data_IF_434560690165
#
_entry.id   IF_434560690165
#
_cell.length_a   1.000
_cell.length_b   1.000
_cell.length_c   1.000
_cell.angle_alpha   90.00
_cell.angle_beta   90.00
_cell.angle_gamma   90.00
#
_symmetry.space_group_name_H-M   'P 1'
#
loop_
_entity.id
_entity.type
_entity.pdbx_description
1 polymer ?
#
# COMPACT_ATOMS: atom_id res chain seq x y z
N UNK A 1 11.80 13.51 12.74
CA UNK A 1 12.66 12.51 12.76
C UNK A 1 11.73 11.16 11.63
N UNK A 2 10.25 11.28 11.30
CA UNK A 2 9.41 10.72 10.38
C UNK A 2 10.15 11.55 8.81
N UNK A 3 9.79 13.15 9.30
CA UNK A 3 10.43 13.72 7.83
C UNK A 3 11.61 13.28 7.20
N UNK A 4 12.61 13.16 8.70
CA UNK A 4 14.49 13.28 7.71
C UNK A 4 13.88 11.84 7.51
N UNK A 5 13.57 10.63 7.89
CA UNK A 5 13.52 9.24 7.08
C UNK A 5 13.03 9.55 5.95
N UNK A 6 12.15 10.00 5.61
CA UNK A 6 11.09 10.22 4.41
C UNK A 6 11.73 10.87 3.25
N UNK A 7 12.67 12.24 3.50
CA UNK A 7 13.50 12.77 2.59
C UNK A 7 14.54 12.10 2.25
N UNK A 8 15.32 11.30 3.35
CA UNK A 8 16.42 10.35 3.26
C UNK A 8 16.18 9.02 2.40
N UNK A 9 15.02 8.82 2.42
CA UNK A 9 14.67 7.86 1.93
C UNK A 9 14.15 7.84 0.38
N UNK A 10 13.73 9.66 0.09
CA UNK A 10 13.42 9.70 -1.21
C UNK A 10 14.53 9.87 -2.31
N UNK A 11 15.88 10.68 -1.09
CA UNK A 11 16.95 10.22 -1.86
C UNK A 11 17.69 8.94 -2.25
N UNK A 12 17.64 8.48 -0.79
CA UNK A 12 17.84 6.71 -1.24
C UNK A 12 17.59 6.29 -2.66
N UNK A 13 16.12 6.77 -2.88
CA UNK A 13 15.61 6.16 -4.01
C UNK A 13 16.51 6.30 -5.20
N UNK A 14 16.67 7.46 -5.37
CA UNK A 14 17.57 8.29 -6.24
C UNK A 14 19.01 7.26 -6.60
N UNK A 15 19.63 6.27 -6.04
CA UNK A 15 20.59 5.57 -6.06
C UNK A 15 20.09 4.22 -7.28
N UNK A 16 21.27 3.70 -8.04
CA UNK A 16 20.17 2.68 -9.12
C UNK A 16 20.55 1.20 -8.34
N UNK A 17 20.81 1.16 -7.40
CA UNK A 17 20.42 -0.14 -6.35
C UNK A 17 19.00 0.35 -5.66
N UNK A 18 18.51 1.24 -4.96
CA UNK A 18 17.74 1.71 -4.38
C UNK A 18 16.57 2.22 -4.79
N UNK A 19 16.65 2.34 -5.71
CA UNK A 19 15.65 2.39 -6.76
C UNK A 19 14.41 1.21 -6.99
N UNK A 20 14.78 0.30 -6.67
CA UNK A 20 14.10 -1.14 -7.00
C UNK A 20 13.69 -1.31 -5.73
N UNK A 21 13.47 -1.35 -4.49
CA UNK A 21 13.33 -0.92 -3.15
C UNK A 21 12.00 0.06 -3.08
N UNK A 22 12.26 1.20 -3.79
CA UNK A 22 11.20 2.68 -3.70
C UNK A 22 11.26 3.06 -2.23
N UNK A 23 10.74 4.18 -3.22
CA UNK A 23 11.17 5.55 -1.52
C UNK A 23 10.30 5.59 -0.51
N UNK A 24 8.97 4.77 -0.25
CA UNK A 24 8.18 4.68 0.70
C UNK A 24 9.00 3.36 1.61
N UNK A 25 9.45 1.88 1.19
CA UNK A 25 9.89 0.97 1.70
C UNK A 25 11.15 1.47 2.37
N UNK A 26 12.29 2.35 1.52
CA UNK A 26 13.24 2.74 2.30
C UNK A 26 12.73 3.60 3.41
N UNK A 27 11.60 4.27 3.45
CA UNK A 27 11.00 5.31 4.62
C UNK A 27 10.88 4.39 5.72
N UNK A 28 10.23 3.09 5.06
CA UNK A 28 9.82 2.35 6.41
C UNK A 28 11.07 1.63 7.29
N UNK A 29 11.98 1.62 6.47
CA UNK A 29 13.43 0.82 6.80
C UNK A 29 14.55 1.55 7.69
N UNK A 30 14.02 3.09 7.23
CA UNK A 30 14.80 4.12 8.16
C UNK A 30 14.03 4.23 9.48
N UNK A 31 12.83 4.07 9.45
CA UNK A 31 12.08 4.18 10.74
C UNK A 31 12.22 2.95 11.54
N UNK A 32 12.52 1.61 10.81
CA UNK A 32 12.82 0.15 11.43
C UNK A 32 13.99 0.70 12.14
N UNK A 33 15.26 1.30 11.43
CA UNK A 33 16.89 1.45 11.72
C UNK A 33 16.64 2.47 13.08
N UNK A 34 15.48 3.77 13.30
CA UNK A 34 15.88 4.56 14.19
C UNK A 34 15.30 3.64 15.42
N UNK A 35 15.14 2.38 15.75
CA UNK A 35 15.11 2.22 17.20
C UNK A 35 15.81 1.23 17.34
N UNK A 36 16.99 1.28 16.68
CA UNK A 36 18.95 1.13 17.47
C UNK A 36 19.02 2.44 18.02
N UNK A 37 18.63 3.78 17.77
CA UNK A 37 19.08 5.04 18.52
C UNK A 37 18.64 4.91 20.08
N UNK A 38 19.24 5.41 21.16
CA UNK A 38 19.16 5.49 22.47
C UNK A 38 17.78 5.86 22.60
N UNK A 39 17.04 5.52 23.75
CA UNK A 39 15.76 5.03 24.62
C UNK A 39 15.17 6.99 24.56
N UNK A 40 15.90 7.75 25.14
CA UNK A 40 15.41 9.18 25.09
C UNK A 40 14.49 9.86 23.69
N UNK A 41 15.86 9.75 22.63
CA UNK A 41 15.33 10.19 21.21
C UNK A 41 14.23 9.22 20.57
N UNK A 42 14.05 7.72 21.28
CA UNK A 42 12.75 7.23 20.62
C UNK A 42 11.34 7.31 21.79
N UNK A 43 11.56 7.90 22.88
CA UNK A 43 10.23 8.87 23.41
C UNK A 43 9.45 9.33 23.11
N UNK A 44 10.90 10.58 23.04
CA UNK A 44 10.00 11.73 21.88
C UNK A 44 9.88 11.77 20.84
N UNK A 45 10.28 10.51 20.10
CA UNK A 45 9.47 10.25 18.56
C UNK A 45 8.28 9.62 19.09
N UNK A 46 8.04 8.69 20.39
CA UNK A 46 6.76 7.86 19.91
C UNK A 46 5.47 8.84 20.38
N UNK A 47 5.37 10.23 20.76
CA UNK A 47 4.34 10.85 21.13
C UNK A 47 3.51 11.31 20.36
N UNK A 48 4.01 11.08 19.15
CA UNK A 48 3.46 11.71 17.97
C UNK A 48 2.96 10.68 16.63
N UNK A 49 3.75 9.19 16.79
CA UNK A 49 3.53 8.46 15.35
C UNK A 49 2.22 8.01 15.27
N UNK A 50 1.11 7.62 16.20
CA UNK A 50 -0.55 7.79 15.91
C UNK A 50 -1.00 8.32 15.15
N UNK A 51 -0.21 9.81 15.33
CA UNK A 51 -1.47 10.92 14.59
C UNK A 51 -0.99 10.85 12.87
N UNK A 52 0.84 10.76 13.22
CA UNK A 52 1.31 10.95 11.88
C UNK A 52 1.22 10.02 10.85
N UNK A 53 1.03 9.02 11.58
CA UNK A 53 0.95 7.44 10.69
C UNK A 53 -0.40 7.46 10.62
N UNK A 54 -1.56 7.59 11.38
CA UNK A 54 -2.91 8.15 10.40
C UNK A 54 -3.57 9.00 9.59
N UNK A 55 -2.94 10.08 10.62
CA UNK A 55 -3.04 11.72 9.39
C UNK A 55 -2.63 11.96 8.17
N UNK A 56 -1.46 11.78 8.16
CA UNK A 56 -0.15 11.62 6.95
C UNK A 56 -0.14 11.07 6.14
N UNK A 57 -0.94 9.42 6.38
CA UNK A 57 -1.09 8.31 5.41
C UNK A 57 -2.29 8.62 4.43
N UNK A 58 -3.30 9.17 5.09
CA UNK A 58 -4.21 9.89 4.49
C UNK A 58 -4.39 11.07 3.45
N UNK A 59 -3.61 11.83 4.27
CA UNK A 59 -3.63 12.98 3.80
C UNK A 59 -2.68 12.86 2.14
N UNK A 60 -1.66 12.62 2.28
CA UNK A 60 -0.60 11.70 1.18
C UNK A 60 -1.37 11.15 0.39
N UNK A 61 -2.35 10.32 0.65
CA UNK A 61 -3.24 9.67 -0.33
C UNK A 61 -4.31 10.60 -1.06
N UNK A 62 -4.96 11.42 -0.23
CA UNK A 62 -5.91 12.46 -0.85
C UNK A 62 -5.20 13.76 -1.76
N UNK A 63 -3.91 14.10 -1.41
CA UNK A 63 -3.04 14.82 -2.20
C UNK A 63 -2.54 14.17 -3.20
N UNK A 64 -2.27 12.54 -4.14
CA UNK A 64 -1.95 12.41 -4.81
C UNK A 64 -2.94 11.69 -5.77
N UNK A 65 -4.47 11.86 -5.25
CA UNK A 65 -5.46 12.24 -6.30
C UNK A 65 -5.62 13.31 -7.20
N UNK A 66 -4.84 14.18 -7.04
CA UNK A 66 -4.78 14.94 -7.91
C UNK A 66 -3.94 14.96 -9.32
N UNK A 67 -3.01 14.11 -9.60
CA UNK A 67 -2.22 13.01 -10.35
C UNK A 67 -2.27 11.66 -10.71
N UNK A 68 -3.21 10.78 -9.90
CA UNK A 68 -3.16 9.65 -10.18
C UNK A 68 -4.73 9.12 -9.86
N UNK A 69 -5.30 8.17 -10.63
CA UNK A 69 -6.36 7.36 -10.91
C UNK A 69 -6.45 6.80 -9.41
N UNK A 70 -7.49 5.59 -9.53
CA UNK A 70 -8.17 5.00 -7.79
C UNK A 70 -6.94 4.35 -6.77
N UNK A 71 -5.87 3.95 -7.69
CA UNK A 71 -4.44 3.28 -7.47
C UNK A 71 -4.47 3.27 -5.77
N UNK A 72 -4.75 3.82 -4.94
CA UNK A 72 -4.46 4.00 -3.53
C UNK A 72 -5.76 3.84 -2.57
N UNK A 73 -6.98 3.36 -3.48
CA UNK A 73 -7.86 2.19 -2.19
C UNK A 73 -7.37 0.84 -1.58
N UNK A 74 -6.40 0.32 -2.21
CA UNK A 74 -5.50 -0.59 -1.31
C UNK A 74 -5.37 -0.44 -0.46
N UNK A 75 -4.56 0.32 0.17
CA UNK A 75 -4.63 1.08 1.07
C UNK A 75 -5.36 1.35 2.14
N UNK A 76 -6.51 1.75 1.47
CA UNK A 76 -7.93 1.99 2.23
C UNK A 76 -8.87 0.67 2.62
N UNK A 77 -8.34 -0.41 2.31
CA UNK A 77 -8.79 -1.85 2.57
C UNK A 77 -8.13 -2.16 3.72
N UNK A 78 -6.78 -1.97 4.33
CA UNK A 78 -6.46 -2.18 5.31
C UNK A 78 -6.96 -1.10 6.50
N UNK A 79 -7.57 0.02 6.19
CA UNK A 79 -7.97 0.95 7.35
C UNK A 79 -9.82 0.52 8.03
N UNK A 80 -10.02 -0.43 6.92
CA UNK A 80 -11.23 -0.49 7.71
C UNK A 80 -11.42 -2.18 8.60
N UNK A 81 -10.27 -1.79 9.70
CA UNK A 81 -10.60 -2.49 10.80
C UNK A 81 -11.99 -1.76 11.71
N UNK A 82 -12.60 -3.06 12.43
CA UNK A 82 -13.77 -2.54 13.69
C UNK A 82 -13.13 -1.79 14.68
N UNK A 83 -13.49 -0.87 14.84
CA UNK A 83 -13.40 0.28 16.17
C UNK A 83 -13.54 -0.70 17.27
N UNK A 84 -12.42 -0.76 18.05
CA UNK A 84 -12.10 -1.71 19.36
C UNK A 84 -11.20 -1.07 20.42
N UNK A 85 -11.05 -0.97 21.74
CA UNK A 85 -10.47 -0.75 22.82
C UNK A 85 -9.18 -0.80 22.55
N UNK A 86 -8.58 0.27 23.54
CA UNK A 86 -7.39 0.72 23.46
C UNK A 86 -5.97 -0.26 23.39
N UNK A 87 -6.41 -1.74 24.37
CA UNK A 87 -5.17 -3.05 23.62
C UNK A 87 -5.54 -3.28 22.85
N UNK A 88 -6.10 -3.31 21.85
CA UNK A 88 -6.56 -3.89 20.70
C UNK A 88 -6.07 -3.07 19.46
N UNK A 89 -5.86 -1.36 19.22
CA UNK A 89 -5.21 -0.42 18.86
C UNK A 89 -3.71 -0.70 18.74
N UNK A 90 -2.82 -1.24 19.65
CA UNK A 90 -1.23 -1.32 19.44
C UNK A 90 -1.54 -2.56 18.80
N UNK A 91 -1.86 -3.69 18.82
CA UNK A 91 -1.86 -5.18 17.97
C UNK A 91 -2.34 -5.07 16.24
N UNK A 92 -3.38 -4.11 16.75
CA UNK A 92 -3.48 -3.68 15.03
C UNK A 92 -2.76 -3.19 14.48
N UNK A 93 -2.06 -1.48 14.78
CA UNK A 93 -0.88 -1.39 14.17
C UNK A 93 0.05 -2.30 14.07
N UNK A 94 0.43 -2.92 15.03
CA UNK A 94 1.62 -4.19 14.81
C UNK A 94 1.46 -5.06 13.48
N UNK A 95 0.50 -5.66 13.44
CA UNK A 95 -0.19 -6.36 12.46
C UNK A 95 -0.59 -5.34 10.97
N UNK A 96 -0.93 -3.91 11.32
CA UNK A 96 -0.53 -3.21 9.90
C UNK A 96 1.10 -2.75 9.22
N UNK A 97 1.67 -2.70 10.20
CA UNK A 97 3.38 -2.50 9.66
C UNK A 97 3.81 -3.84 9.21
N UNK A 98 3.44 -5.23 10.21
CA UNK A 98 3.97 -6.42 9.63
C UNK A 98 3.35 -6.46 7.95
N UNK A 99 1.79 -6.26 7.86
CA UNK A 99 1.47 -6.63 6.79
C UNK A 99 1.95 -5.55 5.39
N UNK A 100 2.37 -4.45 5.63
CA UNK A 100 3.29 -3.77 4.81
C UNK A 100 4.99 -4.21 4.88
N UNK A 101 5.36 -4.14 5.89
CA UNK A 101 6.75 -4.98 5.66
C UNK A 101 6.98 -6.05 5.12
N UNK A 102 5.83 -7.04 5.34
CA UNK A 102 5.72 -8.80 4.54
C UNK A 102 5.76 -7.92 2.90
N UNK A 103 4.67 -7.24 2.62
CA UNK A 103 4.09 -6.52 1.34
C UNK A 103 5.55 -6.35 0.25
N UNK A 104 6.64 -5.54 1.29
CA UNK A 104 7.34 -4.99 0.66
C UNK A 104 8.63 -5.49 0.43
N UNK A 105 8.79 -6.64 1.17
CA UNK A 105 9.83 -7.44 1.16
C UNK A 105 9.56 -8.77 0.14
N UNK A 106 8.22 -8.61 0.02
CA UNK A 106 7.80 -9.96 -0.40
C UNK A 106 7.71 -9.14 -2.11
N UNK A 107 7.06 -8.03 -2.23
CA UNK A 107 7.00 -7.41 -3.84
C UNK A 107 9.20 -7.33 -4.23
N UNK A 108 9.53 -7.28 -3.35
CA UNK A 108 10.88 -7.03 -3.88
C UNK A 108 11.82 -8.15 -4.47
N UNK A 109 11.01 -9.39 -3.77
CA UNK A 109 11.90 -10.71 -3.72
C UNK A 109 10.74 -11.27 -4.93
N UNK A 110 9.96 -10.73 -5.55
CA UNK A 110 9.09 -11.11 -6.63
C UNK A 110 9.13 -10.31 -7.87
N UNK A 111 9.55 -9.39 -7.56
CA UNK A 111 10.21 -8.21 -8.66
C UNK A 111 11.65 -8.83 -9.65
N UNK A 112 12.49 -9.04 -8.53
CA UNK A 112 13.49 -9.96 -9.17
C UNK A 112 13.08 -12.05 -9.38
N UNK A 113 12.54 -11.69 -9.07
CA UNK A 113 12.27 -13.04 -9.24
C UNK A 113 11.35 -13.19 -11.06
N UNK A 114 10.62 -11.91 -11.30
CA UNK A 114 10.08 -11.88 -12.53
C UNK A 114 10.48 -11.53 -13.39
N UNK A 115 12.04 -10.74 -13.24
CA UNK A 115 12.61 -10.64 -14.09
C UNK A 115 13.50 -11.36 -14.56
N UNK A 116 13.92 -12.51 -13.46
CA UNK A 116 15.00 -13.94 -13.77
C UNK A 116 14.11 -14.82 -14.77
N UNK A 117 13.08 -14.43 -14.12
CA UNK A 117 11.72 -15.65 -14.91
C UNK A 117 11.25 -15.24 -16.23
N UNK A 118 11.43 -14.32 -16.85
CA UNK A 118 11.03 -13.94 -17.98
C UNK A 118 11.75 -14.61 -19.40
N UNK A 119 12.90 -14.22 -19.31
CA UNK A 119 13.77 -15.30 -19.99
C UNK A 119 13.31 -16.44 -20.33
N UNK A 120 12.66 -17.52 -19.65
CA UNK A 120 12.86 -18.60 -19.11
C UNK A 120 11.50 -19.26 -19.63
N UNK A 121 10.25 -18.23 -19.43
CA UNK A 121 8.99 -18.16 -19.74
C UNK A 121 8.67 -17.97 -21.48
N UNK A 122 9.18 -17.33 -22.36
CA UNK A 122 9.16 -16.91 -23.89
C UNK A 122 7.89 -15.75 -23.60
N UNK A 123 7.63 -14.88 -22.24
CA UNK A 123 6.60 -14.01 -23.06
C UNK A 123 6.81 -12.93 -23.84
N UNK A 124 5.89 -12.70 -24.10
CA UNK A 124 5.86 -11.09 -24.84
C UNK A 124 6.11 -10.24 -23.96
N UNK A 125 6.29 -8.93 -24.55
CA UNK A 125 6.82 -7.67 -23.83
C UNK A 125 5.18 -7.06 -23.14
N UNK A 126 4.33 -7.10 -23.53
CA UNK A 126 3.02 -7.10 -23.43
C UNK A 126 2.58 -8.26 -22.07
N UNK A 127 2.60 -9.43 -22.70
CA UNK A 127 2.14 -10.08 -21.40
C UNK A 127 2.90 -10.15 -20.47
N UNK A 128 4.13 -10.13 -20.22
CA UNK A 128 5.19 -10.00 -19.23
C UNK A 128 4.62 -8.50 -18.34
N UNK A 129 4.08 -7.55 -19.09
CA UNK A 129 3.57 -6.27 -18.53
C UNK A 129 2.50 -6.55 -17.60
N UNK A 130 1.74 -7.16 -18.21
CA UNK A 130 0.43 -7.74 -17.58
C UNK A 130 0.83 -8.80 -16.06
N UNK A 131 1.30 -9.46 -16.61
CA UNK A 131 2.22 -10.58 -14.94
C UNK A 131 2.57 -8.99 -14.31
N UNK A 132 3.72 -8.38 -14.59
CA UNK A 132 4.02 -7.79 -13.47
C UNK A 132 2.83 -6.92 -12.49
N UNK A 133 2.42 -6.17 -13.46
CA UNK A 133 0.78 -5.55 -12.90
C UNK A 133 -0.03 -6.46 -12.55
N UNK A 134 -0.26 -7.58 -12.48
CA UNK A 134 -1.39 -8.44 -12.42
C UNK A 134 -0.82 -9.43 -10.58
N UNK A 135 0.54 -9.44 -10.53
CA UNK A 135 1.05 -10.43 -9.62
C UNK A 135 1.93 -9.44 -8.60
N UNK A 136 2.45 -8.58 -8.90
CA UNK A 136 2.94 -7.67 -8.26
C UNK A 136 1.77 -6.66 -6.85
N UNK A 137 2.25 -6.32 -5.39
CA UNK A 137 1.43 -5.88 -4.53
C UNK A 137 1.18 -4.75 -4.20
N UNK A 138 2.38 -3.76 -5.10
CA UNK A 138 2.87 -2.42 -4.82
C UNK A 138 3.30 -1.39 -6.47
N UNK A 139 2.55 -0.52 -6.90
CA UNK A 139 2.90 0.15 -8.19
C UNK A 139 4.30 0.28 -8.18
N UNK A 140 4.93 0.70 -7.10
CA UNK A 140 6.67 0.49 -7.41
C UNK A 140 6.97 -0.31 -8.16
N UNK A 141 6.66 -1.80 -7.46
CA UNK A 141 7.28 -3.03 -7.68
C UNK A 141 6.68 -3.49 -9.09
N UNK A 142 5.49 -3.43 -9.84
CA UNK A 142 4.93 -3.12 -10.78
C UNK A 142 5.49 -2.60 -12.00
N UNK A 143 5.88 -1.30 -11.69
CA UNK A 143 6.93 -0.58 -12.43
C UNK A 143 8.30 -0.71 -12.59
N UNK A 144 8.91 -1.04 -11.52
CA UNK A 144 10.04 -1.77 -11.75
C UNK A 144 10.47 -3.20 -12.39
N UNK A 145 9.74 -3.86 -12.26
CA UNK A 145 9.19 -5.31 -13.48
C UNK A 145 9.11 -4.90 -14.90
N UNK A 146 8.05 -4.30 -14.55
CA UNK A 146 7.10 -3.93 -16.16
C UNK A 146 8.47 -3.26 -16.79
N UNK A 147 9.16 -2.15 -16.28
CA UNK A 147 10.11 -1.26 -16.78
C UNK A 147 11.33 -1.87 -16.95
N UNK A 148 12.01 -2.94 -16.50
CA UNK A 148 12.99 -3.59 -17.10
C UNK A 148 13.24 -4.50 -18.41
N UNK A 149 11.97 -4.66 -19.22
CA UNK A 149 11.61 -4.92 -20.62
C UNK A 149 10.85 -3.73 -21.26
N UNK A 150 11.40 -2.74 -20.88
CA UNK A 150 10.60 -1.59 -22.41
C UNK A 150 9.57 -1.06 -21.91
N UNK A 151 9.49 -0.15 -22.86
CA UNK A 151 8.29 0.75 -22.64
C UNK A 151 6.71 0.13 -22.54
N UNK A 152 6.69 -0.78 -23.89
CA UNK A 152 5.36 -1.51 -23.87
C UNK A 152 5.01 -2.78 -22.54
N UNK A 153 6.27 -2.88 -22.02
CA UNK A 153 6.25 -4.27 -21.04
C UNK A 153 5.65 -3.15 -19.50
N UNK A 154 5.54 -1.69 -19.61
CA UNK A 154 5.95 -0.91 -18.46
C UNK A 154 4.53 -0.50 -18.47
N UNK A 155 4.00 0.35 -19.67
CA UNK A 155 2.60 0.37 -19.77
C UNK A 155 1.46 -0.10 -19.50
N UNK A 156 1.71 -1.61 -20.13
CA UNK A 156 1.04 -2.90 -19.98
C UNK A 156 0.80 -3.17 -18.30
N UNK A 157 2.24 -2.88 -17.53
CA UNK A 157 2.30 -3.39 -16.38
C UNK A 157 0.90 -1.88 -15.51
N UNK A 158 1.75 -0.70 -15.80
CA UNK A 158 0.33 0.28 -14.97
C UNK A 158 -0.79 -0.18 -15.32
N UNK A 159 -1.34 -0.45 -16.69
CA UNK A 159 -2.71 -0.30 -17.11
C UNK A 159 -3.65 -1.02 -16.26
N UNK A 160 -2.93 -2.92 -16.13
CA UNK A 160 -3.01 -3.49 -15.67
C UNK A 160 -3.37 -3.59 -13.71
N UNK A 161 -2.31 -2.96 -13.20
CA UNK A 161 -1.86 -2.44 -11.97
C UNK A 161 -3.20 -1.47 -11.45
N UNK A 162 -3.31 -0.27 -12.50
CA UNK A 162 -4.23 0.80 -11.90
C UNK A 162 -5.81 0.31 -12.26
N UNK A 163 -5.72 -0.63 -13.25
CA UNK A 163 -6.90 -1.10 -13.34
C UNK A 163 -8.01 -2.56 -12.27
N UNK A 164 -6.95 -2.68 -11.50
CA UNK A 164 -7.59 -3.98 -10.72
C UNK A 164 -7.52 -3.04 -9.02
N UNK A 165 -6.74 -1.78 -8.68
CA UNK A 165 -6.72 -0.91 -8.10
C UNK A 165 -8.19 0.07 -7.51
N UNK A 166 -8.30 0.05 -8.93
CA UNK A 166 -10.04 1.09 -9.18
C UNK A 166 -10.58 0.28 -9.59
N UNK A 167 -10.66 -1.54 -9.65
CA UNK A 167 -11.59 -2.29 -9.05
C UNK A 167 -11.61 -2.48 -7.55
N UNK A 168 -10.58 -2.36 -6.66
CA UNK A 168 -11.17 -2.42 -5.08
C UNK A 168 -12.34 -1.39 -4.55
N UNK A 169 -12.21 -0.26 -5.45
CA UNK A 169 -13.60 0.53 -4.94
C UNK A 169 -14.72 0.04 -4.87
N UNK A 170 -15.40 -0.63 -6.07
CA UNK A 170 -16.57 -1.06 -5.67
C UNK A 170 -16.81 -2.61 -4.98
N UNK A 171 -15.97 -3.75 -5.59
CA UNK A 171 -15.86 -4.76 -4.42
C UNK A 171 -15.45 -4.42 -2.97
N UNK A 172 -14.57 -3.38 -2.40
CA UNK A 172 -15.11 -2.79 -1.11
C UNK A 172 -16.04 -2.49 -0.45
N UNK A 173 -16.75 -1.52 -1.65
CA UNK A 173 -18.29 -1.18 -1.20
C UNK A 173 -19.49 -2.55 -1.16
N UNK A 174 -18.99 -2.99 -2.19
CA UNK A 174 -19.72 -4.32 -1.80
C UNK A 174 -19.98 -5.46 -1.08
N UNK A 175 -18.56 -5.16 -0.39
CA UNK A 175 -18.26 -6.23 0.59
C UNK A 175 -18.32 -5.33 1.66
N UNK A 176 -18.40 -4.38 2.25
CA UNK A 176 -18.92 -3.51 3.39
C UNK A 176 -20.30 -3.59 3.01
N UNK A 177 -20.63 -3.83 2.41
CA UNK A 177 -22.87 -4.00 2.31
C UNK A 177 -23.07 -5.07 2.46
N UNK A 178 -22.34 -6.20 1.72
CA UNK A 178 -22.85 -7.85 1.95
C UNK A 178 -22.63 -8.05 3.91
N UNK A 179 -21.62 -7.41 4.27
CA UNK A 179 -20.72 -7.68 5.61
C UNK A 179 -22.05 -6.78 6.30
N UNK A 180 -22.29 -5.96 6.49
CA UNK A 180 -23.66 -5.17 6.90
C UNK A 180 -24.78 -5.76 7.01
N UNK A 181 -25.30 -6.47 5.62
CA UNK A 181 -26.83 -7.63 5.81
C UNK A 181 -26.31 -8.71 6.76
N UNK A 182 -25.80 -9.41 6.18
CA UNK A 182 -25.25 -10.27 7.10
C UNK A 182 -24.55 -10.25 9.20
N UNK A 183 -24.05 -9.01 9.64
CA UNK A 183 -24.28 -8.58 10.70
C UNK A 183 -25.58 -8.36 11.10
N UNK A 184 -26.64 -7.77 10.32
CA UNK A 184 -27.94 -7.44 10.91
C UNK A 184 -28.55 -8.53 11.22
N UNK A 185 -28.13 -9.70 10.22
CA UNK A 185 -29.25 -11.44 10.37
C UNK A 185 -28.92 -11.43 11.43
N UNK A 186 -27.65 -11.75 11.93
CA UNK A 186 -27.01 -12.92 12.80
C UNK A 186 -27.54 -12.33 14.80
N UNK A 187 -28.04 -11.05 14.94
CA UNK A 187 -28.15 -9.92 16.19
C UNK A 187 -29.86 -10.59 16.24
N UNK A 188 -30.21 -11.77 16.16
CA UNK A 188 -31.82 -11.90 16.32
C UNK A 188 -32.18 -11.58 17.61
N UNK A 189 -31.94 -10.85 19.02
CA UNK A 189 -32.06 -11.11 20.07
C UNK A 189 -31.73 -9.04 21.01
N UNK A 190 -31.23 -7.80 20.47
CA UNK A 190 -30.77 -7.13 21.57
C UNK A 190 -31.04 -6.35 20.71
N UNK A 191 -32.78 -5.61 19.85
CA UNK A 191 -32.79 -4.32 18.89
C UNK A 191 -32.89 -3.30 19.45
N UNK A 192 -32.94 -2.94 20.49
CA UNK A 192 -32.45 -1.19 20.84
C UNK A 192 -31.63 -0.70 20.88
N UNK A 193 -30.03 -1.28 20.69
CA UNK A 193 -28.57 -0.68 20.68
C UNK A 193 -27.91 -0.84 19.04
N UNK A 194 -28.25 -1.78 18.75
CA UNK A 194 -27.77 -2.27 17.43
C UNK A 194 -27.94 -0.80 16.36
N UNK A 195 -29.36 -0.32 16.20
CA UNK A 195 -30.15 0.11 15.61
C UNK A 195 -29.27 1.67 15.33
N UNK A 196 -28.01 2.30 15.37
CA UNK A 196 -28.31 4.00 15.81
C UNK A 196 -27.15 4.10 15.30
N UNK A 197 -25.81 3.44 14.53
CA UNK A 197 -24.28 3.76 14.01
C UNK A 197 -23.98 2.77 13.17
N UNK A 198 -24.75 2.27 12.54
CA UNK A 198 -24.38 1.10 11.19
C UNK A 198 -24.09 2.16 10.24
N UNK A 199 -23.47 3.16 10.58
CA UNK A 199 -22.46 4.21 8.85
C UNK A 199 -21.58 2.96 8.27
N UNK A 200 -22.04 2.71 7.10
CA UNK A 200 -20.86 2.03 6.19
C UNK A 200 -19.42 3.09 6.91
N UNK A 201 -18.40 2.13 7.29
CA UNK A 201 -17.08 3.19 7.34
C UNK A 201 -16.19 3.02 6.33
N UNK A 202 -16.85 4.42 5.44
CA UNK A 202 -16.37 4.82 4.15
C UNK A 202 -15.07 5.62 4.89
N UNK A 203 -13.94 5.19 4.59
CA UNK A 203 -12.79 6.38 5.12
C UNK A 203 -13.12 7.34 4.60
N UNK A 204 -13.22 8.46 5.11
CA UNK A 204 -13.57 10.11 4.67
C UNK A 204 -12.53 10.34 3.49
N UNK A 205 -10.97 9.98 3.82
CA UNK A 205 -10.16 10.31 3.21
C UNK A 205 -10.48 9.59 1.86
N UNK A 206 -10.93 8.61 1.27
CA UNK A 206 -11.71 8.17 0.24
C UNK A 206 -12.53 8.96 -0.94
N UNK A 207 -13.39 10.11 0.08
CA UNK A 207 -14.33 11.21 -0.42
C UNK A 207 -12.93 12.66 -0.97
N UNK A 208 -12.17 12.53 -0.27
CA UNK A 208 -10.76 13.58 -0.44
C UNK A 208 -10.30 13.19 -1.64
N UNK A 209 -9.74 11.90 -1.51
CA UNK A 209 -9.70 11.50 -3.07
C UNK A 209 -10.08 11.39 -4.36
N UNK A 210 -11.40 10.89 -4.07
CA UNK A 210 -12.36 11.09 -5.31
C UNK A 210 -12.94 12.71 -5.67
N UNK A 211 -12.46 13.42 -4.95
CA UNK A 211 -12.70 14.87 -4.93
C UNK A 211 -11.74 15.73 -5.45
N UNK A 212 -10.08 15.42 -5.07
CA UNK A 212 -8.97 15.55 -5.73
C UNK A 212 -8.86 15.62 -7.25
N UNK A 213 -9.12 13.98 -7.09
CA UNK A 213 -9.33 13.21 -8.59
C UNK A 213 -9.99 14.20 -9.91
N UNK A 214 -11.02 14.63 -8.88
CA UNK A 214 -12.09 15.37 -9.94
C UNK A 214 -11.81 16.40 -10.65
N UNK A 215 -11.14 17.20 -9.46
CA UNK A 215 -10.39 18.90 -9.39
C UNK A 215 -9.24 18.81 -10.36
N UNK A 216 -8.21 17.83 -10.16
CA UNK A 216 -7.37 18.13 -10.82
C UNK A 216 -7.26 17.13 -12.36
N UNK A 217 -8.70 16.39 -12.42
CA UNK A 217 -9.23 16.37 -14.01
C UNK A 217 -9.53 17.58 -14.62
N UNK A 218 -10.65 18.41 -13.87
CA UNK A 218 -11.04 19.59 -14.52
C UNK A 218 -10.91 21.07 -14.74
N UNK A 219 -10.03 21.07 -13.51
CA UNK A 219 -9.06 22.03 -13.20
C UNK A 219 -7.47 22.17 -13.82
N UNK A 220 -7.53 23.18 -14.93
CA UNK A 220 -6.03 23.52 -14.99
C UNK A 220 -4.94 23.61 -14.21
N UNK A 221 -4.52 22.82 -13.91
CA UNK A 221 -3.78 22.70 -13.24
C UNK A 221 -1.65 23.08 -14.35
N UNK A 222 -0.73 23.61 -13.67
CA UNK A 222 0.27 23.77 -14.50
C UNK A 222 1.14 22.48 -14.26
N UNK A 223 1.68 21.91 -15.20
CA UNK A 223 2.54 20.66 -14.84
C UNK A 223 3.55 20.51 -13.36
N UNK A 224 4.23 22.07 -12.91
CA UNK A 224 4.59 22.45 -12.07
C UNK A 224 4.03 22.56 -10.52
N UNK A 225 2.99 22.73 -10.85
CA UNK A 225 2.24 22.58 -9.29
C UNK A 225 1.51 21.02 -9.40
N UNK A 226 1.21 20.57 -10.12
CA UNK A 226 1.25 18.90 -10.00
C UNK A 226 2.33 18.24 -9.04
N UNK A 227 3.55 18.06 -9.97
CA UNK A 227 4.91 17.60 -9.76
C UNK A 227 5.07 17.72 -8.07
N UNK A 228 4.97 19.44 -7.70
CA UNK A 228 4.87 19.82 -6.52
C UNK A 228 3.98 19.66 -5.41
N UNK A 229 2.80 19.18 -6.06
CA UNK A 229 1.75 18.48 -5.20
C UNK A 229 2.37 16.67 -4.79
N UNK A 230 2.60 16.25 -5.50
CA UNK A 230 2.93 14.78 -5.66
C UNK A 230 4.08 14.72 -5.32
N UNK A 231 5.17 15.29 -5.30
CA UNK A 231 6.54 15.20 -4.26
C UNK A 231 6.17 15.42 -2.54
N UNK A 232 4.66 16.78 -2.33
CA UNK A 232 4.66 17.01 -1.10
C UNK A 232 3.94 15.64 -0.55
N UNK A 233 2.71 14.62 -1.00
CA UNK A 233 1.85 13.46 -0.89
C UNK A 233 3.34 12.51 -0.57
N UNK A 234 4.44 12.22 -1.80
CA UNK A 234 5.56 11.32 -1.27
C UNK A 234 5.98 11.57 0.06
N UNK A 235 6.39 12.80 0.40
CA UNK A 235 7.00 13.45 1.54
C UNK A 235 5.87 12.98 2.77
N UNK A 236 4.57 13.49 2.67
CA UNK A 236 3.44 12.54 3.83
C UNK A 236 3.27 11.17 3.64
N UNK A 237 3.38 10.80 3.06
CA UNK A 237 3.51 8.89 2.42
C UNK A 237 4.77 8.85 3.18
N UNK A 238 5.81 9.22 3.11
CA UNK A 238 7.12 8.30 3.96
C UNK A 238 6.71 8.64 4.79
N UNK A 239 6.66 9.98 5.37
CA UNK A 239 6.75 10.09 7.24
C UNK A 239 5.43 9.17 7.58
N UNK A 240 4.91 9.00 6.89
CA UNK A 240 3.56 7.65 7.31
C UNK A 240 4.27 6.31 7.89
N UNK A 241 4.57 5.88 6.65
CA UNK A 241 5.78 4.89 6.42
C UNK A 241 7.12 4.83 7.62
N UNK A 242 7.57 5.86 7.77
CA UNK A 242 8.65 6.08 8.76
C UNK A 242 8.19 5.87 10.18
N UNK A 243 7.15 6.68 10.53
CA UNK A 243 6.08 6.29 11.62
C UNK A 243 5.93 4.96 11.64
N UNK A 244 5.44 4.43 10.99
CA UNK A 244 4.82 3.16 11.13
C UNK A 244 5.99 2.11 11.27
N UNK A 245 7.06 1.77 10.90
CA UNK A 245 8.81 1.56 11.44
C UNK A 245 9.11 1.70 12.54
N UNK A 246 9.25 3.09 13.30
CA UNK A 246 9.42 3.53 14.33
C UNK A 246 8.74 2.69 15.61
N UNK A 247 7.42 1.97 14.55
CA UNK A 247 6.81 1.83 15.84
C UNK A 247 6.60 -0.29 15.90
N UNK A 248 7.47 -0.23 14.76
CA UNK A 248 7.67 -1.81 14.51
C UNK A 248 8.16 -2.52 16.07
N UNK A 249 7.53 -3.78 16.54
CA UNK A 249 8.21 -4.42 17.48
C UNK A 249 8.67 -5.69 17.03
N UNK A 250 9.95 -5.73 17.30
CA UNK A 250 11.13 -6.93 16.46
C UNK A 250 10.29 -8.43 17.07
N UNK A 251 10.05 -8.07 18.39
CA UNK A 251 9.75 -9.56 18.94
C UNK A 251 8.58 -10.11 17.97
N UNK A 252 7.31 -9.19 17.61
CA UNK A 252 6.49 -9.75 17.05
C UNK A 252 6.67 -10.14 15.30
N UNK A 253 7.74 -9.60 15.36
CA UNK A 253 8.01 -9.56 13.10
C UNK A 253 8.82 -11.33 13.48
N UNK A 254 9.86 -11.21 14.58
CA UNK A 254 10.15 -12.68 15.29
C UNK A 254 9.20 -13.90 15.42
N UNK A 255 8.26 -13.76 16.36
CA UNK A 255 6.82 -14.42 16.73
C UNK A 255 6.13 -15.38 15.82
N UNK A 256 5.56 -14.30 15.02
CA UNK A 256 4.29 -14.27 14.03
C UNK A 256 5.20 -13.78 12.64
N UNK A 257 5.92 -13.76 12.51
CA UNK A 257 6.53 -13.34 10.97
C UNK A 257 6.62 -14.40 10.01
N UNK A 258 6.74 -15.68 10.78
CA UNK A 258 7.36 -16.82 9.80
C UNK A 258 5.93 -17.13 9.19
N UNK A 259 5.23 -17.17 9.88
CA UNK A 259 3.41 -17.71 9.15
C UNK A 259 2.90 -16.85 8.26
N UNK A 260 3.30 -15.48 8.34
CA UNK A 260 2.89 -14.24 7.65
C UNK A 260 3.88 -14.49 6.20
N UNK A 261 5.01 -14.50 6.81
CA UNK A 261 5.66 -14.69 5.26
C UNK A 261 5.42 -15.89 4.35
N UNK A 262 5.37 -16.99 4.96
CA UNK A 262 4.74 -18.18 4.38
C UNK A 262 3.81 -17.91 4.07
N UNK A 263 2.24 -17.27 4.49
CA UNK A 263 1.39 -17.36 3.83
C UNK A 263 1.48 -16.27 2.29
N UNK A 264 1.88 -15.27 2.78
CA UNK A 264 2.30 -14.49 1.88
C UNK A 264 3.02 -15.09 0.73
N UNK A 265 4.22 -15.85 0.59
CA UNK A 265 4.93 -16.26 -0.03
C UNK A 265 3.27 -17.43 -1.08
N UNK A 266 2.74 -17.85 -0.26
CA UNK A 266 2.27 -19.04 -1.13
C UNK A 266 1.32 -17.83 -1.95
N UNK A 267 0.50 -17.32 -1.33
CA UNK A 267 -0.54 -16.45 -1.79
C UNK A 267 0.28 -15.38 -3.27
N UNK A 268 1.25 -15.09 -2.77
CA UNK A 268 2.30 -14.46 -3.72
C UNK A 268 2.45 -15.46 -5.02
N UNK A 269 2.88 -16.20 -5.04
CA UNK A 269 3.41 -17.80 -6.01
C UNK A 269 2.31 -18.16 -6.99
N UNK A 270 0.75 -18.59 -5.96
CA UNK A 270 -0.11 -18.84 -6.41
C UNK A 270 -0.99 -17.39 -7.66
N UNK A 271 -0.53 -15.99 -6.88
CA UNK A 271 -1.03 -15.12 -7.95
C UNK A 271 -0.44 -15.21 -9.40
N UNK A 272 1.24 -15.39 -9.12
CA UNK A 272 1.64 -14.87 -10.07
C UNK A 272 1.63 -16.08 -11.20
N UNK A 273 1.88 -17.41 -10.77
CA UNK A 273 1.56 -18.33 -11.38
C UNK A 273 -0.08 -18.82 -12.30
N UNK A 274 -0.99 -18.16 -11.34
CA UNK A 274 -2.33 -17.72 -12.53
C UNK A 274 -1.98 -16.80 -13.49
N UNK A 275 -1.74 -15.20 -12.77
CA UNK A 275 -0.90 -14.26 -14.11
C UNK A 275 -0.99 -14.73 -15.41
N UNK A 276 0.43 -15.59 -15.21
CA UNK A 276 1.60 -16.65 -16.55
C UNK A 276 0.28 -17.34 -17.29
N UNK A 277 -0.25 -18.04 -16.38
CA UNK A 277 -1.44 -18.63 -17.36
C UNK A 277 -2.60 -17.73 -18.02
N UNK A 278 -3.08 -16.65 -17.25
CA UNK A 278 -4.26 -15.84 -17.58
C UNK A 278 -3.32 -15.06 -18.73
N UNK A 279 -2.56 -14.58 -18.68
CA UNK A 279 -1.36 -14.03 -19.78
C UNK A 279 -1.31 -14.65 -21.19
N UNK A 280 -0.86 -16.16 -21.20
CA UNK A 280 -1.02 -16.81 -22.14
C UNK A 280 -2.31 -16.84 -22.74
N UNK A 281 -3.12 -17.00 -22.08
CA UNK A 281 -4.39 -17.80 -22.86
C UNK A 281 -5.13 -16.77 -23.44
N UNK A 282 -5.08 -14.96 -22.80
CA UNK A 282 -5.84 -14.17 -23.44
C UNK A 282 -5.06 -12.96 -23.99
N UNK A 283 -4.05 -13.08 -24.68
CA UNK A 283 -2.97 -12.19 -24.92
C UNK A 283 -1.50 -12.75 -25.60
#
# INVERSE_FOLDING_TARGET
MTLTCSLAGILLAKLPYANLIGALVLALLLGILMQFLPERTRQEASGGMGFISNKFLRLGMILLGFRLDLEKLAAAVMGVSPQITAADEARKRENEVLAVAVVCVMGTVFTLLEIGLKPVLGLTDSQFGIVAGGSLHEIAHAVASGGAFGNISLDSALIMKLSRVILLAPVALIIGYLYQRRSAKTNTGNVEKAQKNGKLPIPWFLGGFILTSILGTYLPFSASSLDALVQVAYIFLGMAMAALGVSVNFKVIFKRGGSVFGAAAISSTCLLVFMIIMSKLFF
#
